data_IF_844047753447
#
_entry.id   IF_844047753447
#
_cell.length_a   1.000
_cell.length_b   1.000
_cell.length_c   1.000
_cell.angle_alpha   90.00
_cell.angle_beta   90.00
_cell.angle_gamma   90.00
#
_symmetry.space_group_name_H-M   'P 1'
#
loop_
_entity.id
_entity.type
_entity.pdbx_description
1 polymer ?
#
# COMPACT_ATOMS: atom_id res chain seq x y z
N UNK A 1 -13.60 7.16 2.56
CA UNK A 1 -12.80 6.81 2.76
C UNK A 1 -11.28 7.58 1.94
N UNK A 2 -10.27 8.22 2.72
CA UNK A 2 -9.06 8.39 1.90
C UNK A 2 -8.16 7.28 1.73
N UNK A 3 -7.01 7.17 0.97
CA UNK A 3 -6.26 5.82 0.52
C UNK A 3 -5.17 5.79 2.06
N UNK A 4 -4.98 6.82 2.26
CA UNK A 4 -4.01 6.49 3.96
C UNK A 4 -5.05 5.53 4.70
N UNK A 5 -6.04 5.70 4.85
CA UNK A 5 -7.06 4.71 5.41
C UNK A 5 -6.85 3.46 5.44
N UNK A 6 -6.74 2.93 3.88
CA UNK A 6 -6.81 1.65 3.64
C UNK A 6 -5.32 1.45 3.10
N UNK A 7 -4.76 1.97 3.54
CA UNK A 7 -3.40 1.72 3.72
C UNK A 7 -2.92 1.03 4.80
N UNK A 8 -3.24 1.93 6.31
CA UNK A 8 -3.16 1.72 7.37
C UNK A 8 -4.01 0.50 7.82
N UNK A 9 -5.00 0.42 7.59
CA UNK A 9 -6.17 -1.19 7.39
C UNK A 9 -5.36 -1.67 7.14
N UNK A 10 -4.52 -2.13 5.85
CA UNK A 10 -4.15 -3.13 5.36
C UNK A 10 -2.65 -3.18 5.62
N UNK A 11 -1.74 -2.19 6.23
CA UNK A 11 -0.84 -2.67 7.17
C UNK A 11 -0.75 -3.72 8.49
N UNK A 12 -1.79 -2.74 9.23
CA UNK A 12 -2.37 -3.38 10.67
C UNK A 12 -3.19 -4.54 10.54
N UNK A 13 -3.77 -5.43 9.13
CA UNK A 13 -4.06 -6.69 9.17
C UNK A 13 -3.00 -7.56 8.78
N UNK A 14 -1.81 -7.09 8.90
CA UNK A 14 -0.31 -7.79 8.18
C UNK A 14 0.21 -7.75 9.43
N UNK A 15 -0.04 -7.11 10.45
CA UNK A 15 1.23 -7.01 11.44
C UNK A 15 2.14 -6.18 11.51
N UNK A 16 2.05 -5.02 10.40
CA UNK A 16 2.78 -4.19 9.88
C UNK A 16 2.78 -2.66 10.21
N UNK A 17 4.23 -1.51 10.47
CA UNK A 17 4.33 -0.43 10.77
C UNK A 17 4.43 0.34 9.58
N UNK A 18 4.23 1.86 9.43
CA UNK A 18 4.89 2.42 8.81
C UNK A 18 6.31 2.41 8.77
N UNK A 19 7.42 2.45 10.00
CA UNK A 19 8.27 2.29 10.04
C UNK A 19 8.73 0.91 9.56
N UNK A 20 8.55 -0.10 9.45
CA UNK A 20 8.43 -0.93 8.59
C UNK A 20 8.47 -0.88 6.95
N UNK A 21 7.45 -0.29 6.50
CA UNK A 21 7.38 0.01 4.98
C UNK A 21 8.73 0.98 4.81
N UNK A 22 8.82 1.52 5.89
CA UNK A 22 9.95 3.42 5.34
C UNK A 22 11.13 2.34 5.43
N UNK A 23 11.35 1.10 6.19
CA UNK A 23 12.34 0.07 5.47
C UNK A 23 12.53 -0.46 4.55
N UNK A 24 11.78 -1.00 3.80
CA UNK A 24 10.93 -1.96 2.48
C UNK A 24 11.37 -1.03 1.67
N UNK A 25 10.96 0.45 1.43
CA UNK A 25 11.18 1.61 0.56
C UNK A 25 12.40 1.88 0.41
N UNK A 26 13.62 1.42 1.86
CA UNK A 26 14.38 2.27 1.75
C UNK A 26 14.57 3.76 2.10
N UNK A 27 13.59 4.39 2.55
CA UNK A 27 13.31 5.43 2.86
C UNK A 27 13.03 5.79 4.70
N UNK A 28 12.87 7.49 4.91
CA UNK A 28 13.18 7.55 6.25
C UNK A 28 11.09 7.65 6.89
N UNK A 29 11.06 7.17 7.96
CA UNK A 29 9.67 7.32 8.75
C UNK A 29 9.01 8.47 8.16
N UNK A 30 9.84 9.62 8.31
CA UNK A 30 9.46 11.10 8.16
C UNK A 30 8.64 11.28 6.44
N UNK A 31 9.51 10.54 5.30
CA UNK A 31 8.86 10.71 4.37
C UNK A 31 7.29 9.63 4.43
N UNK A 32 7.58 8.47 4.59
CA UNK A 32 6.08 7.79 4.46
C UNK A 32 5.11 8.68 5.60
N UNK A 33 5.54 9.29 6.75
CA UNK A 33 4.30 9.59 7.11
C UNK A 33 3.73 11.47 6.56
N UNK A 34 4.94 11.52 5.96
CA UNK A 34 4.73 12.74 5.43
C UNK A 34 3.38 12.62 4.07
N UNK A 35 3.34 11.43 3.22
CA UNK A 35 2.86 10.98 2.58
C UNK A 35 1.53 10.51 2.99
N UNK A 36 1.49 10.05 4.15
CA UNK A 36 -0.08 9.63 5.23
C UNK A 36 -0.72 10.76 4.81
N UNK A 37 0.12 11.95 5.75
CA UNK A 37 -0.49 13.10 6.34
C UNK A 37 -1.11 14.25 5.17
N UNK A 38 -0.46 13.65 4.08
CA UNK A 38 -0.95 14.79 2.52
C UNK A 38 -1.70 13.72 1.83
N UNK A 39 -2.22 12.43 2.13
CA UNK A 39 -2.56 11.51 1.21
C UNK A 39 -2.21 11.12 -0.40
N UNK A 40 -0.67 11.79 -0.06
CA UNK A 40 -0.18 12.07 -1.57
C UNK A 40 0.62 10.76 -2.08
N UNK A 41 0.10 9.39 -2.25
CA UNK A 41 0.66 8.75 -2.47
C UNK A 41 0.88 7.97 -4.08
N UNK A 42 2.10 7.88 -4.38
CA UNK A 42 2.38 7.31 -6.21
C UNK A 42 1.92 6.37 -6.22
N UNK A 43 1.41 5.75 -7.16
CA UNK A 43 1.28 4.59 -8.24
C UNK A 43 2.36 3.44 -7.93
N UNK A 44 3.50 3.50 -7.76
CA UNK A 44 4.62 2.69 -7.43
C UNK A 44 4.51 2.70 -5.65
N UNK A 45 3.97 3.93 -4.98
CA UNK A 45 4.01 3.72 -3.19
C UNK A 45 2.99 2.42 -3.14
N UNK A 46 2.01 2.54 -3.82
CA UNK A 46 0.82 1.11 -4.11
C UNK A 46 1.01 -0.17 -4.18
N UNK A 47 2.44 0.20 -5.33
CA UNK A 47 2.98 -1.43 -5.95
C UNK A 47 3.92 -2.13 -4.74
N UNK A 48 4.76 -0.95 -4.11
CA UNK A 48 5.37 -1.29 -3.12
C UNK A 48 4.92 -2.25 -1.94
N UNK A 49 3.84 -1.16 -1.23
CA UNK A 49 2.94 -1.57 -0.32
C UNK A 49 2.31 -2.99 -0.70
N UNK A 50 1.72 -3.48 -2.11
CA UNK A 50 1.50 -4.59 -2.40
C UNK A 50 2.29 -5.44 -2.76
N UNK A 51 3.59 -5.31 -2.65
CA UNK A 51 5.04 -6.12 -2.74
C UNK A 51 5.00 -6.79 -0.96
N UNK A 52 5.29 -5.23 -0.23
CA UNK A 52 5.18 -5.48 1.52
C UNK A 52 4.61 -6.32 2.08
N UNK A 53 2.80 -6.16 1.30
CA UNK A 53 1.92 -6.65 2.22
C UNK A 53 1.91 -8.20 1.52
N UNK A 54 2.29 -8.87 0.46
CA UNK A 54 2.12 -10.26 -0.12
C UNK A 54 1.08 -10.35 -0.57
N UNK A 55 0.40 -9.27 -1.11
CA UNK A 55 -0.86 -8.83 -1.88
C UNK A 55 -0.61 -8.50 -3.58
N UNK A 56 -1.83 -8.29 -4.22
CA UNK A 56 -2.16 -7.77 -5.40
C UNK A 56 -2.35 -6.93 -5.58
N UNK A 57 -2.09 -5.64 -6.32
CA UNK A 57 -3.17 -5.06 -6.72
C UNK A 57 -4.34 -4.87 -7.63
N UNK A 58 -5.66 -4.48 -7.07
CA UNK A 58 -6.68 -5.26 -8.71
C UNK A 58 -7.68 -3.98 -8.49
N UNK A 59 -8.17 -3.89 -10.00
CA UNK A 59 -9.25 -3.73 -9.86
C UNK A 59 -10.29 -4.67 -9.75
N UNK A 60 -11.08 -4.23 -9.18
CA UNK A 60 -12.15 -5.19 -8.54
C UNK A 60 -13.62 -4.17 -9.19
N UNK A 61 -14.20 -5.96 -10.05
CA UNK A 61 -15.88 -5.39 -10.62
C UNK A 61 -16.84 -4.93 -9.26
N UNK A 62 -17.76 -4.51 -9.69
CA UNK A 62 -18.72 -3.72 -8.04
C UNK A 62 -19.38 -5.21 -7.63
N UNK A 63 -19.09 -6.34 -8.34
CA UNK A 63 -19.67 -7.90 -7.34
C UNK A 63 -18.15 -8.79 -6.89
N UNK A 64 -17.52 -7.52 -7.03
CA UNK A 64 -16.37 -8.14 -5.99
C UNK A 64 -15.39 -8.61 -6.56
N UNK A 65 -15.45 -9.25 -7.98
CA UNK A 65 -14.34 -9.90 -8.58
C UNK A 65 -13.57 -9.43 -9.54
N UNK A 66 -12.16 -9.63 -8.94
CA UNK A 66 -10.83 -8.97 -9.90
C UNK A 66 -11.19 -9.21 -10.90
N UNK A 67 -10.97 -7.95 -11.77
CA UNK A 67 -10.89 -7.66 -13.50
C UNK A 67 -9.54 -7.73 -13.80
N UNK A 68 -8.61 -7.58 -13.25
CA UNK A 68 -6.93 -6.75 -13.84
C UNK A 68 -6.45 -7.11 -12.54
N UNK A 69 -5.10 -7.82 -12.39
CA UNK A 69 -4.27 -8.13 -10.74
C UNK A 69 -3.05 -7.53 -11.40
N UNK A 70 -2.52 -6.70 -10.76
CA UNK A 70 -0.64 -6.46 -11.23
C UNK A 70 -0.38 -7.18 -10.23
N UNK A 71 0.34 -8.11 -10.58
CA UNK A 71 0.97 -9.34 -10.19
C UNK A 71 2.01 -8.81 -9.21
N UNK A 72 2.35 -8.27 -7.62
CA UNK A 72 3.63 -8.04 -6.83
C UNK A 72 4.78 -8.85 -7.43
N UNK A 73 5.18 -9.38 -8.37
CA UNK A 73 6.20 -10.15 -8.53
C UNK A 73 6.64 -10.40 -10.05
N UNK A 74 5.87 -9.46 -10.56
CA UNK A 74 6.07 -8.40 -12.14
C UNK A 74 6.95 -7.12 -11.67
#
# INVERSE_FOLDING_TARGET
MIITNQIKALLALQGKTYTDLAKFQSVTLQNVSNKARKNSWSKKDLFDIAKFTNTNLAYVDKDGKPIFVLEADD
#
